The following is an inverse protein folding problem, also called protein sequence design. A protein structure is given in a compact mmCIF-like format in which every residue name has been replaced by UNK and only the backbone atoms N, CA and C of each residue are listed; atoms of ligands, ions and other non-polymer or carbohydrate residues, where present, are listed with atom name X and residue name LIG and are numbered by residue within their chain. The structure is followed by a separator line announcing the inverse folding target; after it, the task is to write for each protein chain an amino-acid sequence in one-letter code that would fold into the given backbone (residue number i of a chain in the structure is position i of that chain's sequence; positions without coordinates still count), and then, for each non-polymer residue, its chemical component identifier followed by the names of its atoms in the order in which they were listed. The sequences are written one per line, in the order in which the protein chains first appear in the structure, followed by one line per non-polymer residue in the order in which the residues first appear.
data_IF_510566490364
#
_entry.id   IF_510566490364
#
_cell.length_a   1.000
_cell.length_b   1.000
_cell.length_c   1.000
_cell.angle_alpha   90.00
_cell.angle_beta   90.00
_cell.angle_gamma   90.00
#
_symmetry.space_group_name_H-M   'P 1'
#
loop_
_entity.id
_entity.type
_entity.pdbx_description
1 polymer ?
#
# COMPACT_ATOMS: atom_id res chain seq x y z
N UNK A 1 13.60 4.23 -5.63
CA UNK A 1 13.03 4.34 -7.28
C UNK A 1 11.87 3.10 -7.24
N UNK A 2 10.87 3.43 -7.51
CA UNK A 2 9.71 2.33 -7.60
C UNK A 2 9.70 2.02 -8.79
N UNK A 3 8.91 0.60 -9.11
CA UNK A 3 8.40 0.22 -10.80
C UNK A 3 6.86 0.35 -10.13
N UNK A 4 6.19 0.96 -11.17
CA UNK A 4 4.50 1.03 -11.12
C UNK A 4 4.01 0.51 -12.64
N UNK A 5 3.03 -0.19 -12.21
CA UNK A 5 2.54 -1.02 -13.55
C UNK A 5 1.27 -1.24 -13.45
N UNK A 6 0.03 -1.15 -14.28
CA UNK A 6 -1.16 -1.64 -14.43
C UNK A 6 -1.64 -2.75 -14.54
N UNK A 7 -2.85 -3.22 -14.48
CA UNK A 7 -3.02 -4.78 -15.16
C UNK A 7 -4.61 -4.85 -15.32
N UNK A 8 -4.60 -5.44 -16.54
CA UNK A 8 -6.65 -5.73 -16.80
C UNK A 8 -7.28 -4.32 -17.28
N UNK A 9 -6.71 -3.39 -18.02
CA UNK A 9 -6.75 -1.76 -19.01
C UNK A 9 -6.62 -2.28 -20.33
N UNK A 10 -7.66 -1.89 -21.42
CA UNK A 10 -6.53 -0.95 -22.32
C UNK A 10 -6.19 -0.02 -22.62
N UNK A 11 -5.48 -0.08 -23.21
CA UNK A 11 -4.24 1.13 -23.27
C UNK A 11 -4.04 1.79 -24.56
N UNK A 12 -3.87 3.02 -24.30
CA UNK A 12 -3.40 4.13 -25.64
C UNK A 12 -2.24 3.30 -26.39
N UNK A 13 -1.59 3.52 -27.37
CA UNK A 13 -2.81 3.97 -28.76
C UNK A 13 -3.90 3.12 -29.40
N UNK A 14 -3.63 1.93 -28.88
CA UNK A 14 -4.02 0.68 -29.59
C UNK A 14 -5.90 0.24 -28.91
N UNK A 15 -5.59 0.58 -27.76
CA UNK A 15 -6.67 -0.14 -26.68
C UNK A 15 -7.10 -1.67 -27.04
N UNK A 16 -6.23 -2.06 -27.00
CA UNK A 16 -5.56 -3.59 -26.66
C UNK A 16 -5.88 -4.01 -25.22
N UNK A 17 -6.26 -4.69 -24.63
CA UNK A 17 -6.18 -5.12 -23.11
C UNK A 17 -4.76 -6.10 -23.08
N UNK A 18 -4.21 -4.91 -22.35
CA UNK A 18 -3.18 -5.60 -21.55
C UNK A 18 -3.39 -5.65 -20.00
N UNK A 19 -2.43 -7.04 -19.54
CA UNK A 19 -2.61 -7.28 -18.30
C UNK A 19 -1.21 -7.08 -17.94
N UNK A 20 0.05 -6.35 -17.90
CA UNK A 20 1.39 -5.26 -17.85
C UNK A 20 1.43 -4.42 -18.51
N UNK A 21 1.46 -3.56 -17.92
CA UNK A 21 1.92 -2.02 -19.04
C UNK A 21 2.38 -1.33 -17.59
N UNK A 22 3.59 -0.20 -17.66
CA UNK A 22 3.58 0.80 -17.15
C UNK A 22 2.72 1.80 -16.35
N UNK A 23 2.80 2.34 -15.37
CA UNK A 23 1.55 3.46 -15.03
C UNK A 23 1.43 4.63 -15.90
N UNK A 24 2.56 4.94 -15.66
CA UNK A 24 2.86 5.74 -16.50
C UNK A 24 3.08 6.07 -18.53
N UNK A 25 1.74 5.98 -18.83
CA UNK A 25 1.61 5.54 -20.85
C UNK A 25 1.66 6.33 -20.77
N UNK A 26 1.92 7.63 -21.06
CA UNK A 26 3.03 8.74 -21.89
C UNK A 26 3.84 8.41 -22.19
N UNK A 27 4.48 8.03 -21.03
CA UNK A 27 6.70 7.71 -21.39
C UNK A 27 6.30 6.32 -21.37
N UNK A 28 5.49 5.75 -20.99
CA UNK A 28 5.69 4.20 -21.11
C UNK A 28 7.23 3.65 -20.42
N UNK A 29 7.26 4.25 -19.26
CA UNK A 29 8.62 4.07 -17.86
C UNK A 29 7.76 3.37 -16.80
N UNK A 30 8.30 2.53 -16.17
CA UNK A 30 7.90 1.99 -15.48
C UNK A 30 7.96 2.76 -14.01
N UNK A 31 9.47 2.82 -14.06
CA UNK A 31 10.79 3.71 -12.56
C UNK A 31 9.88 5.17 -12.68
N UNK A 32 9.08 5.07 -11.10
CA UNK A 32 9.41 6.10 -10.79
C UNK A 32 9.81 6.73 -9.30
N UNK A 33 9.84 7.67 -9.06
CA UNK A 33 10.72 8.56 -7.97
C UNK A 33 9.28 8.52 -6.59
N UNK A 34 9.82 8.45 -5.83
CA UNK A 34 8.85 7.87 -4.59
C UNK A 34 7.65 7.67 -4.27
N UNK A 35 7.21 7.44 -3.27
CA UNK A 35 5.45 7.42 -3.17
C UNK A 35 4.67 8.63 -4.13
N UNK A 36 5.04 9.62 -4.22
CA UNK A 36 4.23 10.74 -5.16
C UNK A 36 4.16 10.71 -6.37
N UNK A 37 5.44 10.13 -7.11
CA UNK A 37 6.01 9.18 -8.47
C UNK A 37 5.07 7.98 -8.70
N UNK A 38 4.51 7.43 -7.93
CA UNK A 38 3.57 6.27 -7.86
C UNK A 38 2.10 6.88 -8.23
N UNK A 39 1.87 7.79 -7.33
CA UNK A 39 0.37 8.68 -6.95
C UNK A 39 0.27 8.66 -8.41
N UNK A 40 1.17 9.79 -8.95
CA UNK A 40 1.17 10.37 -10.59
C UNK A 40 1.03 9.75 -11.57
N UNK A 41 1.30 8.66 -11.18
CA UNK A 41 1.41 8.03 -12.67
C UNK A 41 0.14 7.14 -12.24
N UNK A 42 -0.18 6.54 -11.13
CA UNK A 42 -1.62 6.50 -11.07
C UNK A 42 -2.77 7.40 -11.74
N UNK A 43 -2.70 8.15 -11.25
CA UNK A 43 -3.60 9.03 -11.82
C UNK A 43 -3.46 9.59 -13.43
N UNK A 44 -2.16 9.48 -13.63
CA UNK A 44 -2.24 9.44 -15.39
C UNK A 44 -3.03 8.46 -16.06
N UNK A 45 -2.60 7.05 -15.72
CA UNK A 45 -2.92 5.83 -15.86
C UNK A 45 -4.53 5.90 -15.98
N UNK A 46 -5.37 6.30 -14.47
CA UNK A 46 -6.95 6.41 -14.66
C UNK A 46 -7.46 7.77 -15.96
N UNK A 47 -7.16 7.97 -16.15
CA UNK A 47 -7.47 9.48 -16.88
C UNK A 47 -7.38 8.99 -18.68
N UNK A 48 -6.23 7.99 -19.13
CA UNK A 48 -5.76 7.63 -20.11
C UNK A 48 -6.27 6.34 -20.25
N UNK A 49 -6.51 5.47 -19.72
CA UNK A 49 -6.70 3.70 -19.70
C UNK A 49 -8.38 3.78 -20.08
N UNK A 50 -8.44 2.93 -20.74
CA UNK A 50 -10.24 1.74 -20.14
C UNK A 50 -10.03 0.85 -19.55
N UNK A 51 -11.39 1.20 -17.99
CA UNK A 51 -10.66 -0.46 -17.14
C UNK A 51 -11.02 -1.36 -18.21
N UNK A 52 -10.69 -2.45 -17.93
CA UNK A 52 -11.12 -3.87 -18.34
C UNK A 52 -10.72 -5.18 -17.59
N UNK A 53 -11.22 -6.08 -17.85
CA UNK A 53 -11.40 -7.54 -17.15
C UNK A 53 -10.69 -8.51 -18.30
N UNK A 54 -9.84 -9.67 -18.06
CA UNK A 54 -10.06 -10.32 -16.69
C UNK A 54 -8.76 -10.14 -15.92
N UNK A 55 -9.33 -10.08 -14.41
CA UNK A 55 -7.99 -10.21 -13.14
C UNK A 55 -7.54 -10.83 -13.71
N UNK A 56 -6.33 -10.74 -13.49
CA UNK A 56 -4.85 -11.97 -14.22
C UNK A 56 -3.64 -11.40 -13.54
N UNK A 57 -3.06 -12.19 -12.28
CA UNK A 57 -1.93 -11.73 -11.79
C UNK A 57 -0.72 -12.48 -12.01
N UNK A 58 -0.78 -13.75 -12.50
CA UNK A 58 0.68 -14.34 -13.35
C UNK A 58 1.65 -13.23 -14.24
N UNK A 59 0.82 -12.74 -14.80
CA UNK A 59 1.77 -11.37 -15.81
C UNK A 59 2.88 -11.13 -15.25
N UNK A 60 2.10 -10.13 -13.99
CA UNK A 60 2.51 -9.03 -13.44
C UNK A 60 3.97 -10.30 -12.36
N UNK A 61 3.07 -11.37 -11.86
CA UNK A 61 4.21 -12.02 -10.95
C UNK A 61 5.48 -12.36 -11.81
N UNK A 62 5.36 -12.77 -12.83
CA UNK A 62 6.34 -13.38 -13.76
C UNK A 62 7.84 -12.00 -13.79
N UNK A 63 6.61 -11.12 -14.29
CA UNK A 63 7.66 -10.19 -14.90
C UNK A 63 8.52 -9.30 -13.45
N UNK A 64 8.28 -9.43 -11.88
CA UNK A 64 8.76 -9.28 -10.90
C UNK A 64 9.72 -10.27 -10.32
N UNK A 65 9.51 -11.82 -10.86
CA UNK A 65 10.18 -12.58 -10.76
C UNK A 65 11.25 -12.33 -11.65
N UNK A 66 11.03 -12.40 -12.63
CA UNK A 66 12.67 -12.25 -13.89
C UNK A 66 13.39 -10.82 -13.56
N UNK A 67 12.68 -9.76 -12.68
CA UNK A 67 13.95 -8.97 -11.92
C UNK A 67 14.41 -9.62 -10.85
N UNK A 68 14.01 -10.02 -10.17
CA UNK A 68 14.19 -10.97 -8.98
C UNK A 68 15.24 -11.93 -8.55
N UNK A 69 15.09 -12.62 -9.81
CA UNK A 69 16.15 -13.51 -10.38
C UNK A 69 17.86 -13.20 -10.44
N UNK A 70 17.59 -11.93 -10.83
CA UNK A 70 19.20 -11.29 -11.03
C UNK A 70 19.26 -10.64 -9.32
N UNK A 71 18.79 -10.93 -8.85
CA UNK A 71 19.63 -10.17 -7.53
C UNK A 71 20.31 -11.97 -7.06
N UNK A 72 21.60 -11.98 -6.86
CA UNK A 72 22.24 -13.37 -6.19
C UNK A 72 22.67 -13.04 -5.04
N UNK A 73 23.36 -11.49 -4.47
CA UNK A 73 24.50 -11.35 -3.31
C UNK A 73 23.65 -10.86 -1.81
N UNK A 74 22.23 -11.03 -1.79
CA UNK A 74 21.68 -10.84 -0.45
C UNK A 74 21.32 -9.49 -0.41
N UNK A 75 22.46 -8.48 -1.11
CA UNK A 75 22.13 -6.84 -1.47
C UNK A 75 20.49 -6.37 -1.77
N UNK A 76 19.55 -7.15 -2.47
CA UNK A 76 18.40 -6.73 -2.54
C UNK A 76 17.22 -7.86 -2.32
N UNK A 77 16.37 -6.79 -2.25
CA UNK A 77 14.70 -7.58 -1.81
C UNK A 77 13.89 -7.65 -2.76
N UNK A 78 12.94 -7.96 -3.36
CA UNK A 78 11.45 -7.37 -3.97
C UNK A 78 10.57 -7.85 -3.19
N UNK A 79 9.80 -6.63 -2.97
CA UNK A 79 8.50 -6.67 -2.55
C UNK A 79 7.52 -6.57 -3.37
N UNK A 80 6.28 -7.14 -3.94
CA UNK A 80 5.51 -6.61 -5.06
C UNK A 80 3.99 -6.20 -4.42
N UNK A 81 3.85 -4.82 -4.03
CA UNK A 81 2.11 -4.99 -3.96
C UNK A 81 1.51 -4.91 -4.85
N UNK A 82 0.52 -5.63 -4.70
CA UNK A 82 -0.93 -5.83 -5.90
C UNK A 82 -2.06 -5.30 -5.09
N UNK A 83 -2.80 -4.38 -5.75
CA UNK A 83 -4.20 -4.00 -5.28
C UNK A 83 -5.03 -4.46 -5.88
N UNK A 84 -5.70 -4.88 -5.91
CA UNK A 84 -7.04 -5.58 -6.41
C UNK A 84 -8.69 -4.92 -5.69
N UNK A 85 -9.42 -4.81 -6.61
CA UNK A 85 -10.88 -4.50 -6.17
C UNK A 85 -11.39 -6.40 -6.70
N UNK A 86 -11.06 -6.95 -7.30
CA UNK A 86 -12.16 -8.14 -8.21
C UNK A 86 -10.81 -9.27 -8.25
N UNK A 87 -12.07 -10.56 -8.53
CA UNK A 87 -11.39 -11.87 -8.18
C UNK A 87 -10.26 -12.40 -9.47
N UNK A 88 -9.70 -12.94 -8.80
CA UNK A 88 -8.24 -13.37 -9.52
C UNK A 88 -9.05 -14.39 -10.93
N UNK A 89 -8.61 -14.40 -12.07
CA UNK A 89 -9.14 -15.19 -13.27
C UNK A 89 -8.52 -16.06 -13.43
N UNK A 90 -7.34 -15.70 -13.36
CA UNK A 90 -5.92 -16.58 -14.23
C UNK A 90 -5.35 -17.50 -12.87
N UNK A 91 -6.29 -18.00 -11.84
CA UNK A 91 -5.76 -19.28 -10.36
C UNK A 91 -5.07 -19.89 -10.48
N UNK A 92 -4.68 -20.55 -11.81
CA UNK A 92 -4.05 -21.91 -12.04
C UNK A 92 -2.37 -21.44 -12.45
N UNK A 93 -2.20 -20.26 -13.68
CA UNK A 93 -0.94 -19.31 -14.02
C UNK A 93 -0.41 -19.03 -13.08
N UNK A 94 -1.01 -17.75 -11.74
CA UNK A 94 -1.18 -17.20 -10.86
C UNK A 94 -0.30 -18.59 -9.19
N UNK A 95 -0.83 -19.48 -9.05
CA UNK A 95 -0.65 -20.55 -8.10
C UNK A 95 1.30 -21.15 -9.33
N UNK A 96 1.23 -21.36 -10.50
CA UNK A 96 2.22 -21.92 -10.64
C UNK A 96 3.36 -20.67 -11.22
N UNK A 97 3.14 -19.71 -11.15
CA UNK A 97 3.60 -18.30 -10.80
C UNK A 97 4.56 -18.19 -9.19
N UNK A 98 3.81 -18.00 -8.54
CA UNK A 98 3.95 -17.91 -6.98
C UNK A 98 4.91 -19.65 -6.78
N UNK A 99 4.49 -20.22 -7.53
CA UNK A 99 5.30 -21.80 -7.10
C UNK A 99 6.92 -21.55 -7.04
N UNK A 100 6.95 -21.27 -9.01
CA UNK A 100 8.08 -20.94 -9.15
C UNK A 100 8.89 -19.94 -8.45
N UNK A 101 8.48 -18.63 -8.61
CA UNK A 101 8.82 -17.32 -7.34
C UNK A 101 9.43 -17.69 -6.12
N UNK A 102 8.67 -18.54 -5.18
CA UNK A 102 8.69 -18.95 -3.98
C UNK A 102 10.49 -19.21 -3.76
N UNK A 103 11.34 -19.65 -4.69
CA UNK A 103 12.91 -20.06 -4.55
C UNK A 103 13.73 -18.42 -4.78
N UNK A 104 13.38 -17.22 -5.19
CA UNK A 104 13.89 -15.90 -5.49
C UNK A 104 13.71 -14.77 -4.53
N UNK A 105 14.43 -13.87 -4.38
CA UNK A 105 14.48 -12.58 -3.62
C UNK A 105 12.74 -11.98 -3.51
N UNK A 106 11.65 -12.34 -3.43
CA UNK A 106 10.27 -11.79 -3.75
C UNK A 106 9.68 -11.87 -2.60
N UNK A 107 9.26 -11.29 -2.20
CA UNK A 107 7.24 -11.17 -1.30
C UNK A 107 6.90 -11.08 -1.81
N UNK A 108 5.15 -10.72 -1.68
CA UNK A 108 3.65 -10.59 -2.59
C UNK A 108 2.81 -10.10 -1.43
N UNK A 109 2.27 -9.21 -2.06
CA UNK A 109 1.48 -8.57 -0.65
C UNK A 109 0.44 -8.10 -1.40
N UNK A 110 -0.92 -8.67 -1.51
CA UNK A 110 -2.02 -8.46 -2.21
C UNK A 110 -3.21 -7.44 -1.17
N UNK A 111 -3.11 -6.73 -1.56
CA UNK A 111 -4.62 -5.78 -1.03
C UNK A 111 -5.83 -5.63 -1.90
N UNK A 112 -6.93 -6.24 -1.06
CA UNK A 112 -8.15 -6.54 -1.40
C UNK A 112 -9.20 -5.32 -1.23
N UNK A 113 -9.66 -4.31 -2.00
CA UNK A 113 -10.19 -3.26 -1.60
C UNK A 113 -11.67 -3.43 -2.47
N UNK A 114 -12.71 -2.75 -1.82
CA UNK A 114 -13.88 -2.76 -2.50
C UNK A 114 -14.85 -4.22 -1.85
N UNK A 115 -15.80 -4.43 -2.42
CA UNK A 115 -17.24 -5.39 -1.51
C UNK A 115 -16.71 -6.91 -2.35
N UNK A 116 -15.86 -7.63 -3.28
CA UNK A 116 -15.56 -8.81 -3.87
C UNK A 116 -15.76 -9.68 -2.60
N UNK A 117 -15.82 -11.15 -3.50
CA UNK A 117 -15.38 -12.21 -2.70
C UNK A 117 -14.04 -12.43 -2.82
N UNK A 118 -13.25 -12.38 -1.78
CA UNK A 118 -11.77 -12.92 -1.37
C UNK A 118 -10.75 -14.43 -1.31
N UNK A 119 -11.91 -15.64 -1.01
CA UNK A 119 -11.68 -16.62 -1.14
C UNK A 119 -10.57 -17.34 -1.95
N UNK A 120 -10.34 -16.77 -3.10
CA UNK A 120 -9.07 -16.92 -4.09
C UNK A 120 -7.70 -16.27 -3.27
N UNK A 121 -7.82 -15.19 -2.62
CA UNK A 121 -6.68 -14.58 -2.44
C UNK A 121 -6.40 -15.29 -1.18
N UNK A 122 -7.70 -15.55 -0.10
CA UNK A 122 -7.15 -16.26 1.28
C UNK A 122 -6.51 -17.58 0.61
N UNK A 123 -7.09 -18.33 0.02
CA UNK A 123 -6.18 -19.55 -0.93
C UNK A 123 -5.14 -19.22 -1.09
N UNK A 124 -4.21 -18.21 -1.54
CA UNK A 124 -3.28 -18.00 -2.06
C UNK A 124 -1.80 -17.58 -1.06
N UNK A 125 -2.89 -17.03 0.47
CA UNK A 125 -2.13 -16.73 2.04
C UNK A 125 -1.19 -17.86 1.85
N UNK A 126 -1.95 -18.67 2.51
CA UNK A 126 -1.29 -20.34 2.89
C UNK A 126 -0.66 -20.54 3.47
N UNK A 127 -0.68 -19.55 4.93
CA UNK A 127 -0.42 -19.46 6.23
C UNK A 127 0.29 -21.11 6.93
N UNK A 128 -0.93 -21.40 6.33
CA UNK A 128 -0.80 -23.00 7.50
C UNK A 128 -0.08 -24.36 6.43
N UNK A 129 0.10 -24.26 4.87
CA UNK A 129 0.67 -25.18 4.58
C UNK A 129 1.08 -24.40 3.23
N UNK A 130 2.35 -24.95 2.83
CA UNK A 130 2.83 -24.26 1.25
C UNK A 130 2.43 -24.66 0.01
N UNK A 131 1.79 -23.48 -0.70
CA UNK A 131 1.33 -23.80 -1.83
C UNK A 131 1.57 -25.02 -2.64
N UNK A 132 1.07 -25.95 -3.39
CA UNK A 132 1.10 -26.79 -4.02
C UNK A 132 0.03 -26.86 -5.13
N UNK A 133 0.60 -26.99 -6.53
CA UNK A 133 0.20 -27.34 -7.82
C UNK A 133 0.34 -28.03 -8.80
N UNK A 134 0.04 -28.86 -9.80
CA UNK A 134 1.18 -30.03 -10.26
C UNK A 134 1.96 -30.67 -9.98
N UNK A 135 2.08 -31.35 -8.78
CA UNK A 135 2.73 -31.72 -8.10
C UNK A 135 4.12 -31.47 -7.79
N UNK A 136 4.14 -29.74 -7.63
CA UNK A 136 4.84 -28.90 -7.29
C UNK A 136 4.76 -28.38 -6.13
N UNK A 137 5.58 -28.05 -5.20
CA UNK A 137 5.30 -27.15 -3.79
C UNK A 137 6.19 -26.40 -3.95
N UNK A 138 5.43 -24.78 -3.36
CA UNK A 138 6.37 -23.88 -2.96
C UNK A 138 7.88 -24.16 -2.39
N UNK A 139 8.94 -23.39 -2.33
CA UNK A 139 10.23 -23.96 -1.27
C UNK A 139 9.79 -22.79 -0.11
N UNK A 140 8.98 -21.94 0.18
CA UNK A 140 8.78 -21.15 0.88
C UNK A 140 7.19 -20.58 1.00
N UNK A 141 6.86 -19.84 1.54
CA UNK A 141 5.45 -18.74 1.79
C UNK A 141 6.35 -17.66 1.23
N UNK A 142 5.36 -17.27 0.76
CA UNK A 142 5.93 -15.74 -0.11
C UNK A 142 4.58 -14.73 -0.57
N UNK A 143 3.03 -14.91 -0.11
CA UNK A 143 2.15 -14.04 -0.47
C UNK A 143 1.42 -13.36 1.07
N UNK A 144 1.08 -12.39 1.21
CA UNK A 144 0.85 -11.56 2.15
C UNK A 144 -0.84 -11.28 1.66
N UNK A 145 -2.20 -11.76 2.28
CA UNK A 145 -2.93 -11.30 1.40
C UNK A 145 -4.09 -10.13 2.92
N UNK A 146 -4.28 -9.28 2.00
CA UNK A 146 -4.79 -7.98 3.46
C UNK A 146 -6.26 -7.56 2.44
N UNK A 147 -7.53 -8.26 3.30
CA UNK A 147 -8.73 -7.52 3.11
C UNK A 147 -8.86 -5.95 3.83
N UNK A 148 -8.27 -5.36 2.81
CA UNK A 148 -8.62 -3.77 3.56
C UNK A 148 -9.40 -3.36 3.57
N UNK A 149 -10.77 -3.62 3.80
CA UNK A 149 -12.13 -3.41 3.85
C UNK A 149 -12.42 -3.82 5.33
N UNK A 150 -11.52 -4.45 5.94
CA UNK A 150 -11.46 -5.02 7.44
C UNK A 150 -10.97 -3.91 8.36
N UNK A 151 -10.27 -2.30 7.74
CA UNK A 151 -9.68 -1.87 8.48
C UNK A 151 -10.65 -0.31 8.22
N UNK A 152 -11.56 -0.79 7.51
CA UNK A 152 -12.63 0.65 7.65
C UNK A 152 -13.57 0.87 8.45
N UNK A 153 -14.25 -0.20 8.84
CA UNK A 153 -15.21 -0.16 9.81
C UNK A 153 -14.94 -0.01 11.67
N UNK A 154 -15.26 1.07 12.01
CA UNK A 154 -15.04 1.76 12.99
C UNK A 154 -13.91 3.14 13.48
N UNK A 155 -13.55 3.51 11.93
CA UNK A 155 -12.66 4.48 12.05
C UNK A 155 -13.37 5.78 12.41
N UNK A 156 -14.29 6.31 13.73
CA UNK A 156 -15.02 6.97 13.93
C UNK A 156 -14.05 8.58 14.22
N UNK A 157 -13.12 8.18 14.90
CA UNK A 157 -12.32 9.56 15.22
C UNK A 157 -10.56 9.22 15.05
N UNK A 158 -10.02 8.22 14.88
CA UNK A 158 -8.76 7.86 14.79
C UNK A 158 -8.28 7.00 13.60
N UNK A 159 -7.57 7.93 12.30
CA UNK A 159 -7.50 7.56 11.26
C UNK A 159 -5.93 7.49 11.59
N UNK A 160 -4.87 7.61 12.74
CA UNK A 160 -3.54 6.94 12.87
C UNK A 160 -3.75 5.76 13.31
N UNK A 161 -4.82 5.54 13.93
CA UNK A 161 -4.60 3.56 14.68
C UNK A 161 -4.65 3.03 13.30
N UNK A 162 -5.90 3.28 12.58
CA UNK A 162 -6.20 2.29 11.58
C UNK A 162 -5.18 2.29 10.61
N UNK A 163 -4.63 3.27 10.47
CA UNK A 163 -2.98 3.77 9.40
C UNK A 163 -2.16 2.29 9.85
N UNK A 164 -1.64 2.24 11.07
CA UNK A 164 -0.85 1.95 11.55
C UNK A 164 -1.19 0.27 12.13
N UNK A 165 -2.34 -0.05 12.17
CA UNK A 165 -3.19 -1.59 12.20
C UNK A 165 -3.43 -2.19 10.71
N UNK A 166 -3.63 -1.52 9.63
CA UNK A 166 -2.99 -1.72 8.26
C UNK A 166 -1.71 -1.78 8.00
N UNK A 167 -0.97 -0.85 8.44
CA UNK A 167 0.42 -1.05 8.04
C UNK A 167 1.22 -2.65 8.91
N UNK A 168 0.71 -2.36 10.12
CA UNK A 168 0.83 -3.96 10.82
C UNK A 168 0.87 -5.08 9.75
N UNK A 169 -0.42 -5.22 9.37
CA UNK A 169 -1.33 -6.22 8.63
C UNK A 169 -0.22 -6.46 7.15
N UNK A 170 -0.28 -5.63 6.59
CA UNK A 170 0.35 -5.75 5.09
C UNK A 170 1.81 -5.88 5.15
N UNK A 171 2.52 -5.53 6.37
CA UNK A 171 3.81 -6.08 6.19
C UNK A 171 3.88 -7.21 7.57
N UNK A 172 2.82 -8.07 7.66
CA UNK A 172 3.39 -8.70 8.94
C UNK A 172 4.09 -9.88 8.50
N UNK A 173 4.57 -10.72 7.57
CA UNK A 173 4.78 -11.75 7.01
C UNK A 173 6.33 -11.46 6.24
N UNK A 174 6.46 -10.00 5.83
CA UNK A 174 7.69 -9.85 5.19
C UNK A 174 9.14 -9.79 5.96
N UNK A 175 8.85 -9.67 7.14
CA UNK A 175 10.22 -9.88 7.92
C UNK A 175 10.42 -11.51 8.30
N UNK A 176 9.46 -12.41 8.75
CA UNK A 176 9.78 -13.90 8.16
C UNK A 176 9.83 -14.40 6.92
N UNK A 177 9.90 -14.00 5.99
CA UNK A 177 9.82 -13.90 4.33
C UNK A 177 11.29 -14.09 3.60
N UNK A 178 11.75 -12.66 4.38
CA UNK A 178 13.06 -12.29 4.33
C UNK A 178 14.12 -12.84 4.62
N UNK A 179 13.56 -12.83 6.03
CA UNK A 179 14.92 -14.48 6.92
C UNK A 179 14.32 -15.49 6.15
N UNK A 180 13.67 -16.45 6.24
CA UNK A 180 13.37 -17.43 5.60
C UNK A 180 14.27 -17.54 4.60
N UNK A 181 14.34 -16.64 3.72
CA UNK A 181 15.20 -16.43 2.03
C UNK A 181 16.67 -16.67 2.03
N UNK A 182 16.92 -16.03 3.12
CA UNK A 182 18.04 -15.22 3.31
C UNK A 182 19.20 -16.93 4.07
N UNK A 183 18.59 -17.24 5.30
CA UNK A 183 18.80 -18.78 5.57
C UNK A 183 19.10 -19.80 4.28
N UNK A 184 17.53 -19.88 3.57
CA UNK A 184 17.67 -21.16 2.42
C UNK A 184 19.30 -20.69 1.75
N UNK A 185 19.37 -19.44 1.73
CA UNK A 185 20.73 -19.24 0.35
C UNK A 185 22.12 -19.24 1.68
N UNK A 186 21.93 -19.52 2.72
CA UNK A 186 23.52 -19.30 3.43
C UNK A 186 23.77 -17.84 3.71
N UNK A 187 22.77 -16.46 3.09
CA UNK A 187 22.79 -15.13 3.34
C UNK A 187 23.45 -15.09 4.81
N UNK A 188 24.83 -14.42 5.45
CA UNK A 188 24.99 -13.89 6.29
C UNK A 188 24.47 -12.36 6.67
N UNK A 189 24.13 -11.59 7.79
CA UNK A 189 24.07 -10.27 7.56
C UNK A 189 25.03 -9.44 7.72
N UNK A 190 24.87 -8.79 6.89
CA UNK A 190 26.94 -7.74 6.76
C UNK A 190 26.72 -6.97 7.99
N UNK A 191 28.10 -6.95 8.63
CA UNK A 191 27.89 -6.25 9.87
C UNK A 191 27.60 -4.75 9.36
N UNK A 192 27.08 -4.55 10.69
CA UNK A 192 26.51 -3.35 10.63
C UNK A 192 27.91 -2.15 10.26
N UNK A 193 27.45 -1.74 8.75
CA UNK A 193 28.42 -0.28 8.82
C UNK A 193 28.03 0.45 9.93
N UNK A 194 29.20 0.93 10.77
CA UNK A 194 29.22 2.19 11.43
C UNK A 194 28.37 3.67 10.84
N UNK A 195 27.92 4.39 10.88
CA UNK A 195 27.38 5.48 10.66
C UNK A 195 28.96 6.49 10.36
N UNK A 196 29.32 6.53 9.48
CA UNK A 196 30.43 7.34 9.25
C UNK A 196 30.81 8.10 10.10
N UNK A 197 31.97 8.56 10.93
CA UNK A 197 31.69 9.38 12.17
C UNK A 197 32.39 11.10 11.13
N UNK A 198 31.73 11.60 11.63
CA UNK A 198 32.09 13.18 11.63
C UNK A 198 33.09 14.07 10.62
N UNK A 199 31.81 14.90 9.91
CA UNK A 199 32.39 15.78 9.13
C UNK A 199 31.30 17.07 10.04
N UNK A 200 32.27 18.10 10.00
CA UNK A 200 32.09 19.71 10.68
C UNK A 200 30.84 20.08 11.18
N UNK A 201 31.45 20.43 12.82
CA UNK A 201 31.51 21.47 13.07
C UNK A 201 30.77 22.50 12.11
N UNK A 202 29.75 23.01 12.09
CA UNK A 202 29.10 24.10 10.65
C UNK A 202 28.07 24.72 11.43
N UNK A 203 28.19 25.36 12.23
CA UNK A 203 27.34 27.09 12.79
C UNK A 203 26.17 26.84 11.92
N UNK A 204 25.01 26.11 12.77
CA UNK A 204 23.45 26.83 13.22
C UNK A 204 23.79 28.04 13.40
N UNK A 205 23.75 28.97 12.55
CA UNK A 205 23.02 30.18 13.10
C UNK A 205 21.47 30.09 13.83
N UNK A 206 21.62 30.42 15.42
CA UNK A 206 20.32 30.66 16.24
C UNK A 206 19.93 31.31 15.67
N UNK A 207 18.50 31.72 15.67
CA UNK A 207 17.17 32.17 15.47
C UNK A 207 17.39 33.40 16.55
N UNK A 208 17.66 34.67 16.33
CA UNK A 208 16.79 36.13 16.87
C UNK A 208 16.90 36.86 18.36
N UNK A 209 18.10 37.40 18.75
CA UNK A 209 18.08 38.23 19.22
C UNK A 209 17.64 39.36 18.81
N UNK A 210 16.51 40.49 18.97
CA UNK A 210 16.26 41.62 18.65
C UNK A 210 16.68 42.70 19.15
N UNK A 211 17.35 43.66 18.71
CA UNK A 211 17.78 45.28 18.95
C UNK A 211 18.74 45.84 17.71
N UNK A 212 18.29 46.68 17.40
CA UNK A 212 18.84 47.65 16.58
C UNK A 212 17.91 48.32 15.09
N UNK A 213 17.98 49.49 15.95
CA UNK A 213 16.85 50.21 15.01
C UNK A 213 17.24 51.01 13.55
N UNK A 214 16.61 51.59 13.11
CA UNK A 214 16.63 51.22 11.17
C UNK A 214 16.29 52.95 11.03
N UNK A 215 17.07 53.29 9.66
CA UNK A 215 16.58 54.21 9.00
C UNK A 215 17.47 53.72 6.94
N UNK A 216 16.46 54.71 6.41
CA UNK A 216 14.97 54.65 5.90
C UNK A 216 14.78 54.25 4.12
N UNK A 217 13.74 54.11 3.47
CA UNK A 217 13.03 54.82 2.45
C UNK A 217 11.87 55.03 1.95
N UNK A 218 11.31 55.87 1.31
CA UNK A 218 10.49 56.30 1.39
C UNK A 218 9.28 56.02 0.16
N UNK A 219 8.29 57.06 0.55
CA UNK A 219 6.52 56.45 -0.19
C UNK A 219 6.52 56.13 -1.18
N UNK A 220 5.55 55.54 -1.51
CA UNK A 220 4.23 56.05 -2.79
C UNK A 220 3.08 54.65 -2.17
N UNK A 221 1.88 54.73 -1.69
CA UNK A 221 0.72 55.35 -2.17
C UNK A 221 0.13 55.13 -3.77
N UNK A 222 -0.92 54.48 -3.83
CA UNK A 222 -2.62 54.34 -3.39
C UNK A 222 -2.85 53.20 -4.17
N UNK A 223 -3.87 52.22 -3.83
CA UNK A 223 -5.52 52.54 -3.91
C UNK A 223 -5.70 51.56 -3.55
N UNK A 224 -6.71 51.26 -2.82
CA UNK A 224 -7.86 50.42 -1.84
C UNK A 224 -8.89 50.18 -3.10
N UNK A 225 -9.69 49.50 -3.91
CA UNK A 225 -10.92 49.56 -3.83
C UNK A 225 -11.88 48.10 -3.46
N UNK A 226 -12.44 47.96 -2.77
CA UNK A 226 -13.79 46.95 -2.54
C UNK A 226 -14.40 46.19 -3.52
N UNK A 227 -14.48 45.04 -4.23
CA UNK A 227 -16.00 44.68 -4.73
C UNK A 227 -16.25 43.29 -4.55
N UNK A 228 -16.99 42.56 -3.25
CA UNK A 228 -18.32 42.77 -3.53
C UNK A 228 -19.11 41.41 -3.52
N UNK A 229 -19.53 40.04 -2.79
CA UNK A 229 -19.74 39.28 -3.45
C UNK A 229 -20.89 39.23 -4.79
N UNK A 230 -20.93 37.64 -5.00
CA UNK A 230 -22.16 37.50 -5.90
C UNK A 230 -22.46 35.74 -6.10
N UNK A 231 -23.48 35.57 -4.81
CA UNK A 231 -24.28 34.51 -4.88
C UNK A 231 -24.53 34.36 -6.10
N UNK A 232 -24.62 32.55 -6.21
CA UNK A 232 -25.83 31.78 -7.36
C UNK A 232 -26.43 30.96 -6.13
N UNK A 233 -27.58 31.81 -6.61
CA UNK A 233 -28.83 30.60 -6.38
C UNK A 233 -28.76 28.96 -7.11
N UNK A 234 -29.13 27.81 -6.14
CA UNK A 234 -29.56 27.04 -6.21
C UNK A 234 -31.25 26.43 -6.19
N UNK A 235 -32.24 26.93 -7.09
CA UNK A 235 -33.46 26.72 -6.73
C UNK A 235 -34.02 24.73 -6.18
N UNK A 236 -34.70 24.76 -5.31
CA UNK A 236 -35.26 24.15 -5.22
C UNK A 236 -36.58 23.40 -6.29
N UNK A 237 -36.76 22.09 -6.34
CA UNK A 237 -37.67 21.31 -6.58
C UNK A 237 -38.05 19.96 -6.01
N UNK A 238 -38.85 18.76 -5.56
CA UNK A 238 -39.36 18.19 -4.50
C UNK A 238 -39.70 16.85 -5.31
N UNK A 239 -39.24 15.44 -5.02
CA UNK A 239 -40.04 14.29 -5.05
C UNK A 239 -39.97 13.69 -3.32
N UNK A 240 -41.25 13.91 -3.23
CA UNK A 240 -41.91 13.40 -2.39
C UNK A 240 -42.16 11.39 -2.68
N UNK A 241 -41.73 10.63 -2.02
CA UNK A 241 -42.77 8.87 -1.51
C UNK A 241 -42.22 8.48 0.10
N UNK A 242 -43.65 7.46 -0.10
CA UNK A 242 -43.87 7.45 1.52
C UNK A 242 -43.62 6.54 2.37
N UNK A 243 -43.32 6.83 3.19
CA UNK A 243 -42.45 6.03 4.75
C UNK A 243 -44.17 5.34 4.67
N UNK A 244 -43.91 3.77 4.98
CA UNK A 244 -44.83 2.77 6.04
C UNK A 244 -43.86 2.06 7.12
N UNK A 245 -44.30 2.20 8.05
CA UNK A 245 -44.04 1.50 8.86
C UNK A 245 -44.33 0.13 9.09
N UNK A 246 -43.16 -0.81 9.56
CA UNK A 246 -43.18 -2.28 10.25
C UNK A 246 -42.55 -2.39 11.18
N UNK A 247 -42.73 -2.74 12.13
CA UNK A 247 -42.99 -2.91 13.34
C UNK A 247 -43.01 -4.57 14.11
N UNK A 248 -41.99 -5.09 14.03
CA UNK A 248 -41.60 -6.94 14.53
C UNK A 248 -40.20 -6.96 14.66
N UNK A 249 -40.11 -7.12 16.16
CA UNK A 249 -39.67 -8.48 17.13
C UNK A 249 -38.32 -8.62 16.50
N UNK A 250 -36.73 -7.98 17.28
CA UNK A 250 -35.79 -8.89 17.89
C UNK A 250 -36.24 -9.82 18.81
N UNK A 251 -35.38 -10.72 18.86
CA UNK A 251 -34.86 -11.68 19.99
C UNK A 251 -33.45 -11.13 21.00
N UNK A 252 -33.54 -11.17 22.38
CA UNK A 252 -32.33 -10.48 22.86
C UNK A 252 -31.61 -11.45 22.95
N UNK A 253 -30.13 -10.45 22.95
CA UNK A 253 -28.68 -11.11 22.81
C UNK A 253 -28.62 -11.81 24.11
N UNK A 254 -27.79 -12.64 24.81
CA UNK A 254 -26.76 -12.76 25.88
C UNK A 254 -25.96 -11.69 26.09
N UNK A 255 -26.14 -11.34 28.20
CA UNK A 255 -24.99 -10.65 28.76
C UNK A 255 -23.71 -11.31 28.82
N UNK A 256 -22.93 -10.75 28.95
CA UNK A 256 -21.25 -11.39 29.13
C UNK A 256 -21.10 -11.49 30.91
N UNK A 257 -20.50 -12.50 31.47
CA UNK A 257 -20.28 -12.39 32.61
C UNK A 257 -18.62 -11.95 32.98
N UNK A 258 -18.78 -11.07 34.06
CA UNK A 258 -17.39 -10.86 35.00
C UNK A 258 -16.21 -11.38 34.71
N UNK A 259 -15.41 -10.55 34.66
CA UNK A 259 -13.74 -11.46 34.65
C UNK A 259 -13.43 -11.15 35.88
N UNK A 260 -12.59 -12.41 36.41
CA UNK A 260 -11.80 -12.18 37.46
C UNK A 260 -10.41 -12.17 37.88
N UNK A 261 -9.95 -10.85 38.25
CA UNK A 261 -8.42 -10.31 38.69
C UNK A 261 -7.94 -11.39 39.23
N UNK A 262 -6.25 -11.83 38.52
CA UNK A 262 -5.16 -12.22 38.71
C UNK A 262 -4.32 -11.42 38.83
N UNK A 263 -3.77 -10.92 39.62
CA UNK A 263 -2.33 -9.90 40.28
C UNK A 263 -1.57 -10.73 39.59
N UNK A 264 -0.43 -9.83 39.13
CA UNK A 264 0.90 -9.76 38.87
C UNK A 264 1.64 -8.27 38.96
N UNK A 265 3.23 -8.83 39.68
CA UNK A 265 3.26 -7.44 40.06
C UNK A 265 4.68 -7.10 39.35
N UNK A 266 4.66 -5.64 39.23
CA UNK A 266 5.61 -4.56 38.02
C UNK A 266 6.90 -4.95 37.96
N UNK A 267 7.30 -4.97 36.82
CA UNK A 267 8.10 -4.22 35.99
C UNK A 267 8.01 -3.16 35.33
N UNK A 268 8.81 -1.97 35.34
CA UNK A 268 8.43 -0.59 34.99
C UNK A 268 10.20 -0.36 34.07
N UNK A 269 10.40 -0.89 32.78
CA UNK A 269 10.73 -0.40 32.34
C UNK A 269 10.55 1.16 31.10
N UNK A 270 11.45 2.39 31.35
CA UNK A 270 10.73 3.28 30.19
C UNK A 270 11.13 2.34 28.86
N UNK A 271 9.74 2.85 28.13
CA UNK A 271 9.60 2.88 26.90
C UNK A 271 10.56 4.25 26.36
N UNK A 272 11.65 3.58 25.71
CA UNK A 272 12.45 4.67 24.77
C UNK A 272 12.08 4.96 23.06
N UNK A 273 11.47 5.84 22.64
CA UNK A 273 11.11 5.61 21.15
C UNK A 273 12.45 5.88 20.39
N UNK A 274 12.64 4.41 19.62
CA UNK A 274 13.34 4.01 18.82
C UNK A 274 13.28 5.02 17.54
N UNK A 275 14.51 5.55 17.32
CA UNK A 275 14.59 6.46 16.05
C UNK A 275 14.30 5.50 15.05
N UNK A 276 13.49 5.84 13.53
CA UNK A 276 13.78 5.50 12.08
C UNK A 276 14.82 6.22 11.54
N UNK A 277 15.83 4.49 11.38
CA UNK A 277 16.92 4.75 10.25
C UNK A 277 17.27 3.88 9.45
N UNK A 278 17.58 4.20 8.37
CA UNK A 278 17.78 3.15 6.93
C UNK A 278 18.56 1.76 7.39
N UNK A 279 17.80 1.05 7.06
CA UNK A 279 18.55 -0.47 7.27
C UNK A 279 19.31 -0.68 5.42
N UNK A 280 20.40 -1.02 4.86
CA UNK A 280 20.75 -0.93 3.78
C UNK A 280 20.59 -2.26 3.45
N UNK A 281 19.25 -2.38 3.18
CA UNK A 281 18.43 -3.54 2.26
C UNK A 281 17.73 -2.53 1.51
N UNK A 282 17.68 -2.48 0.09
CA UNK A 282 16.92 -2.07 -1.02
C UNK A 282 16.02 -2.89 -1.06
N UNK A 283 15.02 -2.90 -0.39
CA UNK A 283 13.67 -3.72 -0.60
C UNK A 283 12.91 -2.59 -1.40
N UNK A 284 13.13 -3.04 -3.17
CA UNK A 284 12.24 -2.27 -3.61
C UNK A 284 10.45 -2.77 -3.46
N UNK A 285 9.66 -1.49 -3.25
CA UNK A 285 8.53 -1.98 -2.94
C UNK A 285 8.10 -1.63 -4.78
N UNK A 286 7.70 -2.59 -5.46
CA UNK A 286 7.08 -2.38 -6.98
C UNK A 286 5.05 -2.38 -6.47
N UNK A 287 4.87 -1.14 -6.84
CA UNK A 287 3.00 -0.69 -6.70
C UNK A 287 2.26 -1.46 -7.68
N UNK A 288 1.69 -2.22 -7.64
CA UNK A 288 0.57 -2.91 -8.97
C UNK A 288 -0.77 -2.17 -8.50
N UNK A 289 -1.44 -1.82 -9.69
CA UNK A 289 -2.94 -1.48 -9.00
C UNK A 289 -3.48 -2.29 -10.38
N UNK A 290 -5.16 -2.75 -9.66
CA UNK A 290 -5.79 -3.37 -10.42
C UNK A 290 -7.04 -1.98 -10.87
N UNK A 291 -7.46 -1.79 -11.33
CA UNK A 291 -8.36 -0.42 -11.94
C UNK A 291 -9.53 -0.89 -11.91
N UNK A 292 -10.70 -1.32 -11.25
CA UNK A 292 -11.93 -1.56 -11.67
C UNK A 292 -12.48 -0.51 -10.51
N UNK A 293 -13.69 0.02 -10.56
CA UNK A 293 -14.92 0.81 -10.46
C UNK A 293 -16.21 -0.54 -10.51
N UNK A 294 -16.46 -1.19 -10.16
CA UNK A 294 -18.11 -1.25 -9.91
C UNK A 294 -19.07 -0.15 -10.31
N UNK A 295 -19.67 -0.33 -11.67
CA UNK A 295 -20.63 0.43 -11.87
C UNK A 295 -21.98 -0.18 -11.36
N UNK A 296 -22.53 0.46 -10.23
CA UNK A 296 -23.99 0.44 -10.07
C UNK A 296 -25.03 0.78 -10.95
N UNK A 297 -25.71 0.82 -11.23
CA UNK A 297 -26.92 0.69 -12.11
C UNK A 297 -28.05 0.45 -10.96
#
# INVERSE_FOLDING_TARGET
MFDAYGFGAKIPPTYQVSHLFPLNVSTMNSTVHGVEGVMEAYRICLRSTQIYGPTNFSPVINAVAQKAAYIQQGDRYQVLLIITDGVITDMQKTLSSIIQASTLPLSIIIVGVGGDSFEKMDALDSDNQLLSFNGKIAARDIVQFVPFRNFLTGAQNDYSMVQAALAKEVLAEVPDQVTSYMKSKNIAPKPPQNPTPEQADGIYPNPLNPHSNPIPYDQGSVDTARFSESSYQSSSSPYNTPRMSINQGQPPYPTPYPVQAAGIQRSSAPYAPYPLENSDLLATVQVYYHCATETYN
#
